data_IF_510737980287
#
_entry.id   IF_510737980287
#
_cell.length_a   1.000
_cell.length_b   1.000
_cell.length_c   1.000
_cell.angle_alpha   90.00
_cell.angle_beta   90.00
_cell.angle_gamma   90.00
#
_symmetry.space_group_name_H-M   'P 1'
#
loop_
_entity.id
_entity.type
_entity.pdbx_description
1 polymer ?
#
# COMPACT_ATOMS: atom_id res chain seq x y z
N UNK A 1 -14.59 19.32 -16.04
CA UNK A 1 -14.45 17.86 -15.29
C UNK A 1 -16.05 18.09 -14.41
N UNK A 2 -16.45 16.51 -13.89
CA UNK A 2 -17.44 16.15 -13.52
C UNK A 2 -17.98 16.95 -12.25
N UNK A 3 -18.61 18.15 -12.00
CA UNK A 3 -19.07 18.96 -11.11
C UNK A 3 -19.90 17.73 -10.26
N UNK A 4 -19.33 17.00 -9.65
CA UNK A 4 -20.27 16.22 -8.03
C UNK A 4 -20.24 17.36 -7.33
N UNK A 5 -21.86 17.45 -7.24
CA UNK A 5 -22.70 18.11 -6.68
C UNK A 5 -22.27 17.41 -4.90
N UNK A 6 -21.30 16.81 -4.94
CA UNK A 6 -20.81 15.90 -3.31
C UNK A 6 -19.58 15.40 -3.16
N UNK A 7 -18.77 14.88 -2.08
CA UNK A 7 -18.13 13.90 -2.04
C UNK A 7 -18.97 12.80 -1.89
N UNK A 8 -18.19 11.48 -2.23
CA UNK A 8 -19.35 10.48 -1.58
C UNK A 8 -18.58 9.59 0.08
N UNK A 9 -19.35 8.77 0.47
CA UNK A 9 -18.65 8.38 1.59
C UNK A 9 -17.73 7.88 1.65
N UNK A 10 -17.15 7.52 0.76
CA UNK A 10 -16.05 6.56 0.95
C UNK A 10 -14.71 6.79 -0.03
N UNK A 11 -13.94 7.75 -0.04
CA UNK A 11 -12.69 7.85 -0.83
C UNK A 11 -11.61 7.55 -0.29
N UNK A 12 -10.87 7.05 -1.86
CA UNK A 12 -9.63 5.80 -1.41
C UNK A 12 -8.68 6.99 -2.47
N UNK A 13 -7.47 7.43 -1.18
CA UNK A 13 -6.64 8.24 -1.56
C UNK A 13 -5.00 7.82 -1.53
N UNK A 14 -4.50 7.92 -2.89
CA UNK A 14 -3.10 7.48 -2.62
C UNK A 14 -2.12 8.65 -3.94
N UNK A 15 -1.17 8.20 -3.81
CA UNK A 15 -0.06 8.56 -5.26
C UNK A 15 0.55 7.92 -6.64
N UNK A 16 0.58 8.71 -7.43
CA UNK A 16 1.09 7.69 -8.54
C UNK A 16 1.94 9.01 -9.19
N UNK A 17 2.63 8.21 -10.23
CA UNK A 17 3.75 8.64 -11.08
C UNK A 17 3.38 8.89 -12.51
N UNK A 18 2.84 10.37 -12.85
CA UNK A 18 2.28 10.68 -13.69
C UNK A 18 3.02 11.06 -14.72
N UNK A 19 3.24 11.17 -16.38
CA UNK A 19 3.67 11.42 -17.18
C UNK A 19 4.85 12.10 -17.25
N UNK A 20 4.89 13.16 -16.58
CA UNK A 20 6.21 14.39 -16.24
C UNK A 20 7.30 13.55 -15.12
N UNK A 21 7.23 11.92 -14.53
CA UNK A 21 8.07 11.61 -13.79
C UNK A 21 7.92 12.30 -12.55
N UNK A 22 6.72 12.87 -12.23
CA UNK A 22 6.27 13.54 -11.02
C UNK A 22 5.27 12.68 -10.27
N UNK A 23 5.17 12.79 -9.06
CA UNK A 23 3.82 12.09 -7.85
C UNK A 23 3.41 12.64 -7.91
N UNK A 24 2.10 12.34 -8.16
CA UNK A 24 0.67 13.14 -8.69
C UNK A 24 -0.13 12.45 -7.59
N UNK A 25 -1.31 13.35 -6.50
CA UNK A 25 -2.15 12.54 -5.60
C UNK A 25 -3.44 12.62 -6.56
N UNK A 26 -4.11 11.49 -6.58
CA UNK A 26 -5.39 10.60 -6.87
C UNK A 26 -5.78 10.87 -5.96
N UNK A 27 -7.75 10.83 -6.28
CA UNK A 27 -8.76 10.69 -5.69
C UNK A 27 -9.83 9.55 -6.30
N UNK A 28 -10.56 8.62 -5.30
CA UNK A 28 -11.11 7.85 -6.24
C UNK A 28 -12.51 7.77 -5.15
N UNK A 29 -13.70 7.42 -5.89
CA UNK A 29 -14.78 7.37 -4.87
C UNK A 29 -14.53 5.91 -5.04
N UNK A 30 -14.37 5.44 -3.76
CA UNK A 30 -14.35 4.15 -2.71
C UNK A 30 -15.40 2.90 -3.46
N UNK A 31 -16.25 2.93 -3.56
CA UNK A 31 -17.62 2.23 -4.31
C UNK A 31 -17.45 2.11 -5.64
N UNK A 32 -17.82 3.17 -6.26
CA UNK A 32 -17.69 3.50 -7.57
C UNK A 32 -16.56 3.72 -8.72
N UNK A 33 -15.49 3.36 -7.54
CA UNK A 33 -14.09 3.34 -8.80
C UNK A 33 -14.32 4.95 -9.65
N UNK A 34 -14.97 6.21 -9.27
CA UNK A 34 -14.91 7.27 -9.79
C UNK A 34 -13.74 8.20 -10.10
N UNK A 35 -13.05 8.69 -10.67
CA UNK A 35 -11.94 9.72 -10.20
C UNK A 35 -13.11 11.18 -9.77
N UNK A 36 -11.96 11.64 -8.57
CA UNK A 36 -12.66 12.05 -7.89
C UNK A 36 -11.77 13.74 -8.49
N UNK A 37 -10.81 12.80 -8.11
CA UNK A 37 -9.49 14.42 -8.37
C UNK A 37 -7.92 13.85 -8.92
N UNK A 38 -7.47 14.41 -9.79
CA UNK A 38 -6.23 13.99 -9.81
C UNK A 38 -5.50 15.46 -9.43
N UNK A 39 -4.38 15.28 -8.37
CA UNK A 39 -3.49 17.08 -8.73
C UNK A 39 -2.39 16.69 -8.81
N UNK A 40 -1.60 17.65 -10.00
CA UNK A 40 -0.38 16.99 -10.19
C UNK A 40 0.67 17.02 -9.17
N UNK A 41 0.76 18.10 -7.78
CA UNK A 41 1.55 17.58 -6.79
C UNK A 41 1.07 17.20 -5.38
N UNK A 42 1.60 16.42 -4.97
CA UNK A 42 1.59 15.22 -3.52
C UNK A 42 1.55 16.38 -2.24
N UNK A 43 1.45 17.91 -2.29
CA UNK A 43 2.10 18.24 -0.77
C UNK A 43 0.53 18.82 -0.16
N UNK A 44 0.53 18.60 1.22
CA UNK A 44 -0.28 18.73 1.72
C UNK A 44 -1.12 19.50 1.91
N UNK A 45 -0.47 21.02 1.58
CA UNK A 45 -0.61 22.57 1.49
C UNK A 45 -1.94 22.46 0.09
N UNK A 46 -1.15 21.59 -0.68
CA UNK A 46 -1.88 22.08 -1.93
C UNK A 46 -3.21 21.15 -2.16
N UNK A 47 -3.39 19.89 -0.92
CA UNK A 47 -4.50 18.92 -1.54
C UNK A 47 -5.25 19.96 -0.47
N UNK A 48 -4.98 20.14 0.62
CA UNK A 48 -5.92 20.96 1.74
C UNK A 48 -6.57 21.99 1.23
N UNK A 49 -6.19 23.56 0.25
CA UNK A 49 -6.41 24.14 -0.68
C UNK A 49 -7.36 23.58 -1.31
N UNK A 50 -7.32 22.65 -2.37
CA UNK A 50 -7.90 22.04 -3.42
C UNK A 50 -9.29 21.71 -2.74
N UNK A 51 -9.37 21.01 -1.27
CA UNK A 51 -10.27 20.48 -1.18
C UNK A 51 -11.71 21.41 -0.15
N UNK A 52 -10.78 22.33 -0.02
CA UNK A 52 -11.42 23.55 1.14
C UNK A 52 -11.94 24.69 0.18
N UNK A 53 -11.51 24.78 -1.16
CA UNK A 53 -11.82 25.99 -1.82
C UNK A 53 -13.41 25.31 -2.79
N UNK A 54 -13.07 23.49 -2.86
CA UNK A 54 -14.38 22.88 -3.76
C UNK A 54 -14.86 22.24 -3.03
N UNK A 55 -14.90 22.07 -1.83
CA UNK A 55 -16.13 21.27 -1.03
C UNK A 55 -16.38 22.37 0.13
N UNK A 56 -17.83 22.60 0.57
CA UNK A 56 -17.88 23.21 1.64
C UNK A 56 -18.28 21.82 2.96
N UNK A 57 -18.08 22.57 3.79
CA UNK A 57 -18.16 21.94 5.13
C UNK A 57 -18.86 20.65 4.97
N UNK A 58 -20.19 21.02 5.02
CA UNK A 58 -21.17 20.15 4.99
C UNK A 58 -21.27 19.30 3.68
N UNK A 59 -20.22 19.26 2.77
CA UNK A 59 -19.94 18.37 1.67
C UNK A 59 -18.71 17.16 2.35
N UNK A 60 -17.86 18.03 3.11
CA UNK A 60 -17.11 17.16 3.60
C UNK A 60 -17.00 16.08 4.76
N UNK A 61 -18.44 16.60 5.88
CA UNK A 61 -18.55 16.10 6.83
C UNK A 61 -19.77 14.93 6.32
N UNK A 62 -19.79 14.23 4.81
CA UNK A 62 -20.39 13.52 4.72
C UNK A 62 -19.44 12.34 4.32
N UNK A 63 -18.03 12.33 4.14
CA UNK A 63 -17.30 11.66 3.54
C UNK A 63 -17.48 10.59 5.45
N UNK A 64 -17.93 9.30 5.43
CA UNK A 64 -17.38 8.56 6.42
C UNK A 64 -16.10 7.47 6.72
N UNK A 65 -15.41 7.17 5.66
CA UNK A 65 -14.57 6.68 5.19
C UNK A 65 -13.43 7.01 4.18
N UNK A 66 -12.33 7.26 4.89
CA UNK A 66 -10.83 7.41 3.65
C UNK A 66 -9.87 6.17 4.21
N UNK A 67 -9.67 5.53 2.99
CA UNK A 67 -8.65 4.53 2.31
C UNK A 67 -7.75 5.52 2.22
N UNK A 68 -6.70 4.82 2.93
CA UNK A 68 -5.15 5.48 2.65
C UNK A 68 -3.88 4.88 2.97
N UNK A 69 -2.59 5.23 2.44
CA UNK A 69 -1.56 4.72 2.79
C UNK A 69 -1.95 5.08 4.30
N UNK A 70 -0.39 4.37 5.25
CA UNK A 70 0.24 4.84 6.23
C UNK A 70 1.16 6.23 5.96
N UNK A 71 0.92 7.26 5.66
CA UNK A 71 1.97 8.19 5.42
C UNK A 71 1.12 8.92 6.58
N UNK A 72 1.72 9.42 7.72
CA UNK A 72 1.55 10.10 8.49
C UNK A 72 1.42 11.75 8.04
N UNK A 73 2.57 12.12 7.08
CA UNK A 73 2.02 13.08 6.41
C UNK A 73 0.61 13.66 5.90
N UNK A 74 -0.46 12.97 5.28
CA UNK A 74 -1.70 12.86 5.30
C UNK A 74 -2.62 12.85 6.29
N UNK A 75 -1.99 11.94 7.40
CA UNK A 75 -3.25 12.03 8.35
C UNK A 75 -3.75 12.96 8.82
N UNK A 76 -2.63 13.92 9.43
CA UNK A 76 -3.09 15.22 9.83
C UNK A 76 -4.53 15.89 8.52
N UNK A 77 -4.18 16.12 7.83
CA UNK A 77 -4.31 16.84 6.78
C UNK A 77 -5.98 16.31 5.86
N UNK A 78 -6.57 14.91 6.42
CA UNK A 78 -7.26 14.21 5.76
C UNK A 78 -8.17 14.36 6.89
N UNK A 79 -8.04 13.78 8.67
CA UNK A 79 -8.90 14.34 9.51
C UNK A 79 -8.87 16.23 9.57
N UNK A 80 -8.59 16.67 9.28
CA UNK A 80 -8.57 18.00 8.90
C UNK A 80 -9.82 18.51 7.81
N UNK A 81 -10.04 17.80 6.75
CA UNK A 81 -10.62 18.06 5.86
C UNK A 81 -12.17 17.21 5.75
N UNK A 82 -11.91 16.04 6.72
CA UNK A 82 -13.14 14.89 6.14
C UNK A 82 -13.09 14.67 8.10
N UNK A 83 -13.78 15.33 8.94
CA UNK A 83 -13.71 15.25 10.31
C UNK A 83 -14.26 14.30 10.85
N UNK A 84 -15.24 13.62 9.86
CA UNK A 84 -16.45 12.62 10.39
C UNK A 84 -15.66 11.00 10.12
N UNK A 85 -14.55 11.26 8.97
CA UNK A 85 -14.18 10.02 8.67
C UNK A 85 -13.63 8.99 9.28
N UNK A 86 -13.34 7.55 9.09
CA UNK A 86 -12.73 6.62 9.78
C UNK A 86 -11.71 6.62 8.70
N UNK A 87 -10.16 6.35 9.15
CA UNK A 87 -8.69 6.83 8.28
C UNK A 87 -9.17 5.02 8.10
N UNK A 88 -8.97 4.12 7.44
CA UNK A 88 -9.08 2.53 6.71
C UNK A 88 -7.40 2.94 6.26
N UNK A 89 -6.60 1.61 6.70
CA UNK A 89 -5.39 1.31 5.96
C UNK A 89 -5.52 0.61 5.29
N UNK A 90 -5.01 1.09 3.44
CA UNK A 90 -5.00 -0.15 2.66
C UNK A 90 -3.81 -1.29 2.41
N UNK A 91 -5.03 -2.16 2.39
CA UNK A 91 -4.52 -3.48 2.43
C UNK A 91 -3.07 -3.94 1.37
N UNK A 92 -3.23 -3.37 0.30
CA UNK A 92 -2.40 -3.64 -0.39
C UNK A 92 -0.75 -2.95 -0.12
N UNK A 93 -0.83 -1.94 0.35
CA UNK A 93 0.57 -0.96 1.35
C UNK A 93 0.57 -1.82 2.42
N UNK A 94 -0.28 -2.27 3.37
CA UNK A 94 -0.08 -3.61 4.92
C UNK A 94 0.73 -5.00 3.78
N UNK A 95 0.18 -5.13 3.08
CA UNK A 95 0.54 -6.33 2.69
C UNK A 95 2.30 -6.65 1.69
N UNK A 96 1.95 -4.92 1.18
CA UNK A 96 3.73 -5.06 0.62
C UNK A 96 4.44 -4.19 1.86
N UNK A 97 4.76 -4.11 2.97
CA UNK A 97 5.06 -3.49 3.79
C UNK A 97 5.48 -4.38 4.90
N UNK A 98 4.79 -5.60 4.90
CA UNK A 98 5.40 -7.00 5.40
C UNK A 98 5.92 -7.85 4.67
N UNK A 99 5.62 -7.76 3.09
CA UNK A 99 6.25 -8.54 2.85
C UNK A 99 7.64 -7.99 2.36
N UNK A 100 7.94 -6.97 2.60
CA UNK A 100 9.34 -5.88 2.40
C UNK A 100 9.97 -5.89 3.59
N UNK A 101 9.74 -6.21 4.92
CA UNK A 101 9.79 -6.50 6.23
C UNK A 101 10.29 -7.88 6.53
N UNK A 102 9.52 -8.72 5.70
CA UNK A 102 10.06 -10.32 6.09
C UNK A 102 10.80 -10.38 5.17
N UNK A 103 11.31 -9.75 3.74
CA UNK A 103 12.43 -10.11 2.81
C UNK A 103 13.52 -9.30 3.64
N UNK A 104 13.81 -8.20 3.83
CA UNK A 104 14.60 -7.88 4.67
C UNK A 104 15.20 -8.28 5.85
N UNK A 105 14.35 -8.68 6.95
CA UNK A 105 15.09 -9.99 7.77
C UNK A 105 15.40 -11.00 7.35
N UNK A 106 15.46 -11.32 6.14
CA UNK A 106 15.75 -13.16 5.92
C UNK A 106 16.82 -12.51 5.36
N UNK A 107 17.37 -11.66 4.33
CA UNK A 107 18.09 -11.04 3.43
C UNK A 107 19.28 -10.52 5.02
N UNK A 108 18.95 -9.77 5.80
CA UNK A 108 19.68 -9.94 7.20
C UNK A 108 20.57 -10.88 8.03
N UNK A 109 19.90 -12.07 7.72
CA UNK A 109 19.76 -12.74 8.58
C UNK A 109 20.84 -13.76 7.63
N UNK A 110 19.88 -13.86 6.84
CA UNK A 110 20.88 -14.59 5.51
C UNK A 110 22.56 -14.33 5.29
N UNK A 111 22.68 -12.51 5.32
CA UNK A 111 24.09 -12.25 5.73
C UNK A 111 25.15 -12.17 6.89
N UNK A 112 24.60 -12.86 7.96
CA UNK A 112 25.25 -13.52 8.94
C UNK A 112 26.39 -14.64 8.73
N UNK A 113 25.10 -15.77 7.84
CA UNK A 113 25.92 -16.69 7.33
C UNK A 113 27.28 -16.71 6.33
N UNK A 114 28.02 -18.24 6.70
CA UNK A 114 28.89 -18.15 5.11
C UNK A 114 27.83 -19.17 4.39
N UNK A 115 28.34 -18.55 3.05
CA UNK A 115 27.70 -19.05 1.74
C UNK A 115 27.52 -20.41 1.83
N UNK A 116 28.52 -21.58 2.48
CA UNK A 116 28.56 -23.46 2.24
C UNK A 116 27.36 -23.74 3.29
N UNK A 117 27.18 -23.03 4.45
CA UNK A 117 26.17 -23.38 5.29
C UNK A 117 25.24 -23.72 5.01
N UNK A 118 24.41 -24.75 5.47
CA UNK A 118 22.68 -24.73 5.61
C UNK A 118 21.85 -24.08 5.78
N UNK A 119 22.12 -22.60 6.79
CA UNK A 119 21.25 -21.93 6.76
C UNK A 119 21.07 -20.70 5.78
N UNK A 120 22.33 -20.13 5.29
CA UNK A 120 22.42 -19.45 4.21
C UNK A 120 21.53 -20.36 3.08
N UNK A 121 22.29 -21.24 2.79
CA UNK A 121 21.16 -22.37 1.54
C UNK A 121 19.70 -22.32 1.76
N UNK A 122 18.91 -22.13 3.19
CA UNK A 122 17.87 -22.10 3.00
C UNK A 122 17.40 -20.68 2.86
N UNK A 123 17.95 -19.64 3.14
CA UNK A 123 17.77 -18.38 3.10
C UNK A 123 17.56 -17.63 1.67
N UNK A 124 18.64 -18.10 0.94
CA UNK A 124 19.41 -17.70 -0.17
C UNK A 124 18.25 -17.75 -1.69
N UNK A 125 18.59 -19.44 -1.94
CA UNK A 125 18.02 -19.41 -3.57
C UNK A 125 16.56 -20.21 -3.07
N UNK A 126 16.13 -20.09 -1.88
CA UNK A 126 14.59 -20.17 -1.95
C UNK A 126 13.84 -19.10 -1.11
N UNK A 127 13.82 -17.85 -1.64
CA UNK A 127 13.89 -16.56 -1.10
C UNK A 127 12.64 -16.41 -1.70
N UNK A 128 12.09 -16.72 -2.86
CA UNK A 128 10.56 -16.39 -2.84
C UNK A 128 9.50 -17.41 -2.38
N UNK A 129 9.83 -18.28 -1.70
CA UNK A 129 9.11 -18.86 -1.03
C UNK A 129 8.39 -18.43 0.54
N UNK A 130 9.53 -17.48 1.22
CA UNK A 130 8.86 -16.63 2.05
C UNK A 130 8.09 -15.98 1.80
N UNK A 131 7.97 -15.30 0.43
CA UNK A 131 7.13 -14.27 -0.04
C UNK A 131 6.17 -14.78 -1.22
N UNK A 132 5.62 -16.19 -1.19
CA UNK A 132 4.65 -16.91 -1.77
C UNK A 132 3.37 -17.05 -1.38
N UNK A 133 2.10 -16.63 -1.72
CA UNK A 133 0.85 -16.98 -0.78
C UNK A 133 0.98 -18.46 -0.54
N UNK A 134 0.66 -18.66 0.94
CA UNK A 134 0.62 -19.80 1.28
C UNK A 134 -0.30 -20.68 1.05
N UNK A 135 -1.26 -20.35 -0.03
CA UNK A 135 -2.41 -21.29 -0.62
C UNK A 135 -1.32 -21.71 -1.80
N UNK A 136 -0.54 -21.22 -2.80
CA UNK A 136 0.04 -21.52 -4.07
C UNK A 136 1.24 -22.24 -3.41
N UNK A 137 1.74 -22.13 -2.02
CA UNK A 137 3.12 -23.28 -1.57
C UNK A 137 2.32 -24.96 -1.64
N UNK A 138 3.23 -25.88 -2.79
CA UNK A 138 2.97 -27.18 -2.77
C UNK A 138 3.29 -27.76 -0.91
N UNK A 139 2.67 -28.67 -0.52
CA UNK A 139 2.10 -29.20 0.19
C UNK A 139 2.24 -30.67 0.43
N UNK A 140 2.02 -31.06 -0.89
CA UNK A 140 1.39 -32.81 -0.99
C UNK A 140 2.59 -33.24 -1.81
N UNK A 141 3.30 -32.47 -2.27
CA UNK A 141 4.17 -33.58 -3.18
C UNK A 141 5.75 -32.77 -2.80
N UNK A 142 6.61 -33.94 -2.11
CA UNK A 142 7.98 -33.20 -2.19
C UNK A 142 8.72 -33.05 -2.91
N UNK A 143 9.02 -32.37 -3.13
CA UNK A 143 10.19 -31.76 -4.16
C UNK A 143 11.76 -32.15 -3.62
N UNK A 144 12.98 -32.21 -4.53
CA UNK A 144 14.28 -32.31 -4.21
C UNK A 144 14.71 -31.07 -4.32
N UNK A 145 15.07 -30.28 -3.05
CA UNK A 145 15.85 -29.05 -3.46
C UNK A 145 17.25 -28.92 -3.10
N UNK A 146 17.95 -29.08 -4.40
CA UNK A 146 19.52 -28.97 -4.77
C UNK A 146 20.16 -28.80 -3.69
N UNK A 147 19.99 -27.29 -3.29
CA UNK A 147 20.86 -26.38 -2.36
C UNK A 147 21.13 -27.35 -0.99
N UNK A 148 19.47 -27.72 -0.96
CA UNK A 148 19.44 -28.57 0.53
C UNK A 148 19.62 -29.49 0.61
N UNK A 149 20.11 -30.36 -0.36
CA UNK A 149 20.18 -31.60 -0.10
C UNK A 149 19.20 -32.75 0.30
N UNK A 150 18.03 -32.09 0.46
CA UNK A 150 16.46 -32.60 1.23
C UNK A 150 15.36 -32.33 0.27
N UNK A 151 14.12 -33.39 0.22
CA UNK A 151 12.97 -33.62 0.17
C UNK A 151 12.29 -32.40 0.77
N UNK A 152 11.28 -31.53 0.35
CA UNK A 152 10.42 -31.01 1.34
C UNK A 152 9.11 -30.61 0.83
N UNK A 153 7.87 -30.82 1.07
CA UNK A 153 6.66 -30.13 0.84
C UNK A 153 7.08 -28.69 0.75
#
# INVERSE_FOLDING_TARGET
MPAYDGLPKTLCIDEFRSTSNQMSFITIDGQKHDIITILPGRQTNEIKQFFLNHYSLKNREQVTQVVMDLNAQYQTVIRYLFPNAKLIVDNFHLVQMTLRALNQTRAQLMKKYHPDTPEYRVLKPYWCLYLMNYEALEKSQPQWFSHLRNRLT
#
